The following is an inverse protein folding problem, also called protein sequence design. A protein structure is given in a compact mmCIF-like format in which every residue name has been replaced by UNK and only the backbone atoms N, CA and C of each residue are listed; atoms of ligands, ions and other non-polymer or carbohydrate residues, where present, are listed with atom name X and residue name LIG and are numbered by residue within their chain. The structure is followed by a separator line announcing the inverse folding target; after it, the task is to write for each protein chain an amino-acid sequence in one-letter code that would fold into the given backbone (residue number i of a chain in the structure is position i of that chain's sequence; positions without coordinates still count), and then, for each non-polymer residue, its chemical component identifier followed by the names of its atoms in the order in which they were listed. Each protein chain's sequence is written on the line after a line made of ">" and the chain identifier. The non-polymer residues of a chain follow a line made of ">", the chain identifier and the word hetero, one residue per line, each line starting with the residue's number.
data_IF_793710378111
#
_entry.id   IF_793710378111
#
_cell.length_a   1.000
_cell.length_b   1.000
_cell.length_c   1.000
_cell.angle_alpha   90.00
_cell.angle_beta   90.00
_cell.angle_gamma   90.00
#
_symmetry.space_group_name_H-M   'P 1'
#
loop_
_entity.id
_entity.type
_entity.pdbx_description
1 polymer ?
#
# COMPACT_ATOMS: atom_id res chain seq x y z
N UNK A 1 15.17 27.25 -28.58
CA UNK A 1 13.42 26.05 -28.70
C UNK A 1 14.09 25.09 -28.87
N UNK A 2 14.83 24.62 -30.15
CA UNK A 2 15.60 23.19 -30.33
C UNK A 2 16.18 22.25 -28.99
N UNK A 3 17.52 22.70 -28.45
CA UNK A 3 17.93 22.44 -27.86
C UNK A 3 17.45 22.04 -26.71
N UNK A 4 16.63 22.96 -26.20
CA UNK A 4 15.52 22.71 -24.68
C UNK A 4 14.86 20.95 -25.52
N UNK A 5 13.95 21.41 -26.50
CA UNK A 5 13.96 20.02 -26.65
C UNK A 5 14.73 18.85 -26.51
N UNK A 6 15.35 18.66 -27.14
CA UNK A 6 16.27 17.80 -26.99
C UNK A 6 16.75 17.10 -25.91
N UNK A 7 17.14 18.37 -24.94
CA UNK A 7 17.26 17.83 -23.57
C UNK A 7 16.49 17.17 -22.94
N UNK A 8 15.08 17.42 -23.61
CA UNK A 8 13.80 17.01 -22.82
C UNK A 8 13.86 15.57 -23.04
N UNK A 9 14.14 15.08 -24.67
CA UNK A 9 13.80 13.86 -25.13
C UNK A 9 14.59 13.01 -24.02
N UNK A 10 16.35 13.30 -23.98
CA UNK A 10 16.76 12.57 -23.20
C UNK A 10 16.35 11.70 -21.92
N UNK A 11 15.63 12.61 -21.21
CA UNK A 11 14.77 12.73 -19.83
C UNK A 11 13.75 11.81 -20.08
N UNK A 12 12.96 11.90 -21.03
CA UNK A 12 11.93 10.74 -21.72
C UNK A 12 12.23 9.80 -21.69
N UNK A 13 13.62 9.12 -22.83
CA UNK A 13 14.30 7.94 -22.89
C UNK A 13 14.71 7.36 -21.63
N UNK A 14 15.45 8.58 -20.37
CA UNK A 14 15.60 7.56 -19.37
C UNK A 14 14.04 7.87 -18.42
N UNK A 15 13.12 7.68 -18.54
CA UNK A 15 12.00 7.93 -18.12
C UNK A 15 11.17 6.48 -18.61
N UNK A 16 11.50 6.23 -19.82
CA UNK A 16 11.17 4.80 -20.48
C UNK A 16 11.84 3.78 -20.10
N UNK A 17 12.96 3.87 -20.04
CA UNK A 17 14.18 3.24 -19.39
C UNK A 17 13.44 2.69 -18.02
N UNK A 18 13.36 3.32 -17.26
CA UNK A 18 12.86 3.22 -15.81
C UNK A 18 11.58 2.06 -15.47
N UNK A 19 10.33 2.90 -16.59
CA UNK A 19 8.92 2.09 -17.05
C UNK A 19 9.74 0.29 -17.85
N UNK A 20 10.39 0.39 -18.62
CA UNK A 20 10.79 -1.12 -19.25
C UNK A 20 11.04 -2.05 -18.01
N UNK A 21 11.56 -1.57 -16.46
CA UNK A 21 12.15 -2.24 -15.62
C UNK A 21 11.20 -2.66 -14.21
N UNK A 22 9.64 -2.28 -15.12
CA UNK A 22 8.61 -2.33 -14.44
C UNK A 22 7.69 -3.28 -15.05
N UNK A 23 7.59 -3.54 -16.32
CA UNK A 23 6.91 -4.02 -17.32
C UNK A 23 6.93 -5.65 -16.66
N UNK A 24 5.86 -6.51 -16.64
CA UNK A 24 5.58 -7.67 -16.13
C UNK A 24 6.23 -8.68 -16.91
N UNK A 25 5.76 -8.44 -18.45
CA UNK A 25 6.04 -9.32 -19.54
C UNK A 25 7.49 -8.79 -19.88
N UNK A 26 8.44 -7.93 -19.40
CA UNK A 26 9.78 -8.20 -19.44
C UNK A 26 10.80 -9.15 -18.66
N UNK A 27 10.77 -10.03 -18.10
CA UNK A 27 11.21 -10.77 -17.69
C UNK A 27 11.04 -11.20 -16.32
N UNK A 28 11.76 -12.10 -15.37
CA UNK A 28 11.04 -12.52 -14.07
C UNK A 28 11.28 -11.02 -12.61
N UNK A 29 10.58 -11.14 -12.00
CA UNK A 29 10.62 -10.00 -11.35
C UNK A 29 11.97 -9.89 -10.40
N UNK A 30 12.95 -11.22 -10.23
CA UNK A 30 14.07 -10.91 -9.41
C UNK A 30 15.16 -9.69 -11.09
N UNK A 31 14.58 -10.23 -12.16
CA UNK A 31 15.56 -9.72 -13.20
C UNK A 31 15.45 -8.46 -12.98
N UNK A 32 14.23 -8.11 -13.62
CA UNK A 32 13.15 -6.61 -13.25
C UNK A 32 13.95 -5.95 -12.52
N UNK A 33 14.10 -6.47 -11.21
CA UNK A 33 14.66 -5.72 -9.97
C UNK A 33 16.17 -5.45 -10.12
N UNK A 34 16.70 -6.48 -10.31
CA UNK A 34 18.10 -5.75 -10.71
C UNK A 34 18.07 -5.12 -11.68
N UNK A 35 17.56 -5.14 -12.76
CA UNK A 35 17.91 -3.86 -13.52
C UNK A 35 17.64 -2.42 -13.11
N UNK A 36 16.08 -2.59 -12.09
CA UNK A 36 16.35 -1.38 -11.66
C UNK A 36 17.15 -0.75 -10.89
N UNK A 37 17.86 -1.64 -10.11
CA UNK A 37 18.76 -1.38 -9.13
C UNK A 37 19.47 -0.76 -9.72
N UNK A 38 20.50 -1.51 -11.00
CA UNK A 38 21.78 -0.92 -11.89
C UNK A 38 20.68 0.18 -12.34
N UNK A 39 19.97 0.90 -12.89
CA UNK A 39 19.62 1.52 -13.42
C UNK A 39 19.67 3.11 -12.34
N UNK A 40 18.87 2.47 -10.73
CA UNK A 40 18.95 3.40 -9.93
C UNK A 40 20.14 3.60 -9.59
N UNK A 41 21.23 2.93 -9.64
CA UNK A 41 22.69 3.21 -9.10
C UNK A 41 23.60 4.25 -10.24
N UNK A 42 22.85 3.66 -11.49
CA UNK A 42 23.92 4.69 -12.36
C UNK A 42 22.89 6.08 -12.38
N UNK A 43 21.79 6.18 -12.26
CA UNK A 43 21.22 7.55 -12.18
C UNK A 43 21.65 8.31 -10.44
N UNK A 44 21.70 7.60 -9.84
CA UNK A 44 22.46 8.17 -8.24
C UNK A 44 23.94 8.83 -8.40
N UNK A 45 24.84 8.08 -9.50
CA UNK A 45 26.35 8.59 -9.56
C UNK A 45 26.53 9.73 -10.74
N UNK A 46 24.87 9.96 -11.84
CA UNK A 46 25.06 11.16 -12.62
C UNK A 46 25.26 12.36 -12.39
N UNK A 47 26.11 12.77 -12.95
CA UNK A 47 26.26 14.42 -12.69
C UNK A 47 25.20 15.36 -12.94
N UNK A 48 24.10 14.73 -13.69
CA UNK A 48 22.82 15.41 -14.15
C UNK A 48 21.55 15.42 -13.31
N UNK A 49 21.77 16.84 -12.15
CA UNK A 49 20.90 17.19 -11.53
C UNK A 49 19.41 16.03 -11.63
N UNK A 50 18.71 16.64 -12.95
CA UNK A 50 17.60 15.55 -13.05
C UNK A 50 17.74 13.86 -13.16
N UNK A 51 18.45 13.51 -13.22
CA UNK A 51 18.81 12.01 -13.69
C UNK A 51 19.15 11.69 -11.88
N UNK A 52 19.83 12.17 -11.31
CA UNK A 52 20.15 12.24 -9.65
C UNK A 52 18.95 12.08 -9.12
N UNK A 53 17.91 12.91 -8.96
CA UNK A 53 16.46 12.90 -8.72
C UNK A 53 15.75 12.27 -8.76
N UNK A 54 15.81 11.61 -10.47
CA UNK A 54 15.07 10.22 -11.23
C UNK A 54 15.26 9.14 -9.77
N UNK A 55 16.84 9.11 -9.61
CA UNK A 55 17.71 7.85 -8.62
C UNK A 55 17.15 8.03 -7.24
N UNK A 56 16.71 9.40 -6.70
CA UNK A 56 16.37 9.37 -5.07
C UNK A 56 14.58 8.96 -5.38
N UNK A 57 14.13 9.39 -6.09
CA UNK A 57 12.74 9.11 -6.80
C UNK A 57 12.37 7.29 -6.84
N UNK A 58 13.10 6.71 -7.71
CA UNK A 58 13.60 5.04 -7.33
C UNK A 58 13.94 4.57 -6.36
N UNK A 59 14.83 4.83 -5.65
CA UNK A 59 15.33 4.29 -4.13
C UNK A 59 14.33 4.39 -3.51
N UNK A 60 12.98 5.69 -3.35
CA UNK A 60 11.95 5.87 -2.23
C UNK A 60 10.81 4.88 -2.44
N UNK A 61 10.55 4.04 -4.09
CA UNK A 61 9.62 3.42 -4.56
C UNK A 61 10.07 1.69 -3.98
N UNK A 62 11.21 1.66 -4.14
CA UNK A 62 12.24 0.25 -4.36
C UNK A 62 11.90 -0.23 -3.15
N UNK A 63 11.39 -0.74 -1.84
CA UNK A 63 11.21 -1.59 -1.07
C UNK A 63 9.86 -1.77 -1.34
N UNK A 64 8.39 -1.51 -1.91
CA UNK A 64 7.52 -1.63 -2.20
C UNK A 64 6.85 -1.93 -3.54
N UNK A 65 7.92 -2.11 -4.85
CA UNK A 65 7.38 -1.89 -5.92
C UNK A 65 8.00 -3.63 -6.64
N UNK A 66 8.52 -4.37 -5.97
CA UNK A 66 9.05 -5.88 -6.88
C UNK A 66 8.46 -7.11 -5.64
N UNK A 67 7.64 -6.77 -4.28
CA UNK A 67 7.09 -7.68 -3.49
C UNK A 67 6.02 -7.91 -3.90
N UNK A 68 5.45 -9.72 -4.26
CA UNK A 68 4.48 -9.86 -4.74
C UNK A 68 4.63 -11.31 -5.74
N UNK A 69 5.88 -11.42 -5.85
CA UNK A 69 6.17 -12.42 -6.73
C UNK A 69 5.57 -12.39 -8.27
N UNK A 70 5.76 -13.39 -9.23
CA UNK A 70 5.43 -13.42 -10.42
C UNK A 70 3.66 -13.38 -10.44
N UNK A 71 3.45 -14.52 -9.49
CA UNK A 71 1.67 -15.25 -9.63
C UNK A 71 0.79 -14.41 -9.16
N UNK A 72 1.28 -13.05 -8.40
CA UNK A 72 0.08 -12.06 -7.63
C UNK A 72 -0.58 -11.81 -8.99
N UNK A 73 -2.10 -11.87 -9.12
CA UNK A 73 -3.10 -11.49 -10.00
C UNK A 73 -3.30 -9.87 -10.04
N UNK A 74 -2.21 -8.81 -9.73
CA UNK A 74 -1.97 -7.54 -9.02
C UNK A 74 -2.90 -6.96 -10.04
N UNK A 75 -3.67 -5.63 -10.05
CA UNK A 75 -4.46 -4.66 -10.95
C UNK A 75 -3.14 -4.12 -12.11
N UNK A 76 -3.66 -4.51 -13.21
CA UNK A 76 -2.04 -3.99 -14.30
C UNK A 76 -2.09 -2.66 -13.99
N UNK A 77 -2.98 -1.43 -13.79
CA UNK A 77 -3.38 -0.56 -14.31
C UNK A 77 -4.57 0.40 -12.83
N UNK A 78 -4.15 1.73 -12.95
CA UNK A 78 -4.85 2.61 -12.05
C UNK A 78 -6.31 2.17 -12.11
N UNK A 79 -7.11 1.97 -13.25
CA UNK A 79 -8.29 1.42 -13.54
C UNK A 79 -9.09 -0.06 -12.83
N UNK A 80 -8.05 -0.92 -13.03
CA UNK A 80 -8.22 -1.96 -12.24
C UNK A 80 -8.02 -1.58 -10.89
N UNK A 81 -6.91 -1.43 -10.33
CA UNK A 81 -6.60 -0.91 -8.96
C UNK A 81 -8.09 0.41 -8.54
N UNK A 82 -8.69 0.93 -9.58
CA UNK A 82 -10.07 1.54 -9.13
C UNK A 82 -11.33 0.28 -8.96
N UNK A 83 -11.03 -0.69 -10.02
CA UNK A 83 -12.05 -1.39 -9.72
C UNK A 83 -11.89 -2.54 -8.46
N UNK A 84 -10.76 -2.78 -8.57
CA UNK A 84 -10.38 -3.64 -6.82
C UNK A 84 -10.96 -3.46 -5.54
N UNK A 85 -10.67 -1.71 -5.59
CA UNK A 85 -11.11 -1.43 -4.87
C UNK A 85 -12.99 -0.79 -4.78
N UNK A 86 -13.60 -0.80 -5.97
CA UNK A 86 -14.68 -0.70 -6.46
C UNK A 86 -15.81 -1.54 -5.42
N UNK A 87 -15.27 -2.74 -5.44
CA UNK A 87 -15.89 -3.93 -4.89
C UNK A 87 -16.44 -4.01 -3.22
N UNK A 88 -15.29 -3.60 -2.46
CA UNK A 88 -14.87 -3.22 -1.01
C UNK A 88 -15.95 -2.07 -0.96
N UNK A 89 -15.80 -0.82 -1.29
CA UNK A 89 -16.40 0.03 -1.11
C UNK A 89 -18.06 0.45 -1.81
N UNK A 90 -18.40 -0.15 -2.61
CA UNK A 90 -19.67 -0.75 -2.52
C UNK A 90 -20.48 -1.90 -1.67
N UNK A 91 -19.67 -2.77 -1.12
CA UNK A 91 -20.30 -3.36 0.23
C UNK A 91 -20.44 -2.50 1.07
N UNK A 92 -19.43 -1.98 1.82
CA UNK A 92 -19.63 -1.18 2.80
C UNK A 92 -20.87 0.31 2.62
N UNK A 93 -21.18 0.61 1.69
CA UNK A 93 -22.08 1.31 0.95
C UNK A 93 -23.53 0.84 1.76
N UNK A 94 -23.47 -0.76 0.93
CA UNK A 94 -24.83 -1.08 1.08
C UNK A 94 -25.17 -1.41 2.95
N UNK A 95 -23.96 -2.36 3.54
CA UNK A 95 -24.47 -2.35 4.85
C UNK A 95 -24.52 -1.45 5.54
N UNK A 96 -23.99 0.04 5.59
CA UNK A 96 -23.71 1.41 6.45
C UNK A 96 -24.70 2.37 5.97
N UNK A 97 -24.91 2.26 4.85
CA UNK A 97 -25.72 3.75 3.84
C UNK A 97 -24.57 4.89 3.63
N UNK A 98 -23.27 4.83 3.75
CA UNK A 98 -22.69 6.20 4.16
C UNK A 98 -21.13 5.96 2.48
N UNK A 99 -21.75 6.89 1.62
CA UNK A 99 -21.46 7.53 0.87
C UNK A 99 -19.84 7.68 0.83
N UNK A 100 -18.71 7.81 1.93
CA UNK A 100 -17.62 7.67 1.99
C UNK A 100 -17.27 6.32 2.15
N UNK A 101 -15.56 6.04 1.28
CA UNK A 101 -14.75 4.79 2.25
C UNK A 101 -14.78 4.75 4.05
N UNK A 102 -15.64 3.53 3.93
CA UNK A 102 -15.72 3.26 5.25
C UNK A 102 -14.88 3.22 6.02
N UNK A 103 -14.83 4.01 7.62
CA UNK A 103 -13.88 3.98 8.67
C UNK A 103 -13.26 2.32 8.43
N UNK A 104 -13.80 0.87 8.25
CA UNK A 104 -13.64 0.00 8.73
C UNK A 104 -12.75 -0.48 7.50
N UNK A 105 -12.95 0.09 6.50
CA UNK A 105 -11.73 -0.53 5.38
C UNK A 105 -10.30 0.47 5.40
N UNK A 106 -10.28 1.01 6.60
CA UNK A 106 -8.98 1.66 6.94
C UNK A 106 -8.47 1.17 8.19
N UNK A 107 -9.19 0.59 8.97
CA UNK A 107 -9.00 -0.25 10.29
C UNK A 107 -9.16 -1.85 10.09
N UNK A 108 -9.75 -2.17 9.10
CA UNK A 108 -9.74 -3.78 9.13
C UNK A 108 -8.94 -3.93 7.65
N UNK A 109 -9.05 -3.02 6.59
CA UNK A 109 -8.49 -3.58 5.27
C UNK A 109 -7.39 -4.62 4.87
N UNK A 110 -6.50 -4.53 6.09
CA UNK A 110 -5.50 -5.64 5.50
C UNK A 110 -5.98 -7.28 5.48
N UNK A 111 -7.20 -7.45 6.49
CA UNK A 111 -8.24 -8.68 6.89
C UNK A 111 -9.11 -8.66 5.82
N UNK A 112 -9.93 -7.82 6.03
CA UNK A 112 -11.17 -7.46 5.45
C UNK A 112 -11.45 -7.04 3.63
N UNK A 113 -10.39 -6.88 3.22
CA UNK A 113 -10.05 -6.63 1.57
C UNK A 113 -10.00 -8.27 0.91
N UNK A 114 -9.07 -9.00 1.80
CA UNK A 114 -8.42 -10.19 1.57
C UNK A 114 -9.59 -11.28 1.64
N UNK A 115 -10.77 -11.36 2.53
CA UNK A 115 -11.41 -11.40 2.56
C UNK A 115 -13.04 -11.51 1.79
N UNK A 116 -12.99 -10.24 1.32
CA UNK A 116 -13.86 -10.02 0.02
C UNK A 116 -13.07 -10.50 -1.32
N UNK A 117 -11.95 -10.74 -1.37
CA UNK A 117 -11.49 -11.30 -2.44
C UNK A 117 -11.34 -12.82 -2.92
N UNK A 118 -10.90 -13.26 -1.61
CA UNK A 118 -11.54 -14.74 -1.38
C UNK A 118 -13.24 -15.20 -2.06
N UNK A 119 -14.17 -14.40 -1.59
CA UNK A 119 -15.37 -14.55 -2.32
C UNK A 119 -15.46 -14.53 -3.78
N UNK A 120 -14.47 -13.95 -4.64
CA UNK A 120 -14.23 -14.35 -6.24
C UNK A 120 -13.35 -15.65 -6.32
N UNK A 121 -12.76 -15.97 -5.59
CA UNK A 121 -12.65 -17.56 -5.83
C UNK A 121 -13.20 -18.72 -5.32
N UNK A 122 -13.95 -18.36 -4.29
CA UNK A 122 -14.71 -19.24 -3.32
C UNK A 122 -16.55 -18.47 -3.74
N UNK A 123 -17.35 -18.63 -5.01
CA UNK A 123 -18.16 -18.23 -5.28
C UNK A 123 -19.43 -18.57 -4.46
N UNK A 124 -19.52 -19.95 -3.70
CA UNK A 124 -20.24 -20.53 -2.65
C UNK A 124 -19.99 -19.55 -1.40
N UNK A 125 -20.96 -19.74 0.07
CA UNK A 125 -20.35 -19.40 1.34
C UNK A 125 -20.15 -20.23 1.76
N UNK A 126 -18.88 -19.20 2.48
CA UNK A 126 -17.68 -20.21 3.65
C UNK A 126 -18.53 -21.48 4.44
N UNK A 127 -18.18 -22.20 4.78
CA UNK A 127 -18.57 -23.28 5.81
C UNK A 127 -17.91 -22.79 7.16
N UNK A 128 -18.29 -23.35 8.25
CA UNK A 128 -17.54 -23.35 9.42
C UNK A 128 -16.46 -24.62 9.03
N UNK A 129 -16.50 -25.52 8.25
CA UNK A 129 -15.14 -26.25 8.10
C UNK A 129 -13.82 -25.40 7.53
N UNK A 130 -14.20 -24.16 6.67
CA UNK A 130 -13.22 -23.25 6.12
C UNK A 130 -12.66 -22.28 6.59
N UNK A 131 -13.26 -22.24 7.52
CA UNK A 131 -13.21 -21.00 8.62
C UNK A 131 -12.11 -21.44 9.77
N UNK A 132 -12.51 -22.90 9.92
CA UNK A 132 -12.05 -23.59 11.19
C UNK A 132 -10.34 -23.70 11.34
N UNK A 133 -9.52 -23.80 10.04
CA UNK A 133 -7.75 -23.44 10.50
C UNK A 133 -7.57 -21.93 10.97
N UNK A 134 -8.09 -21.07 11.06
CA UNK A 134 -7.90 -19.90 10.85
C UNK A 134 -8.83 -19.04 12.09
N UNK A 135 -9.19 -19.89 13.19
CA UNK A 135 -10.08 -19.72 14.54
C UNK A 135 -9.00 -18.34 15.19
N UNK A 136 -7.72 -18.93 15.21
CA UNK A 136 -6.71 -18.21 16.47
C UNK A 136 -6.39 -17.94 15.52
N UNK A 137 -5.79 -17.11 14.03
CA UNK A 137 -4.86 -16.42 13.26
C UNK A 137 -5.18 -15.14 13.78
N UNK A 138 -4.56 -14.38 14.39
CA UNK A 138 -4.41 -12.94 14.60
C UNK A 138 -4.58 -11.85 13.49
N UNK A 139 -5.38 -11.00 13.46
CA UNK A 139 -5.38 -9.95 12.38
C UNK A 139 -3.69 -9.20 12.14
N UNK A 140 -3.47 -8.86 11.35
CA UNK A 140 -2.10 -8.17 11.19
C UNK A 140 -2.22 -7.26 12.06
N UNK A 141 -0.47 -6.72 12.18
CA UNK A 141 0.33 -5.66 13.18
C UNK A 141 -0.46 -4.77 13.21
N UNK A 142 -0.22 -4.43 11.37
CA UNK A 142 -0.55 -2.86 10.79
C UNK A 142 -2.36 -2.93 11.35
N UNK A 143 -3.28 -3.80 11.23
CA UNK A 143 -5.10 -3.48 11.18
C UNK A 143 -4.66 -3.40 13.37
N UNK A 144 -4.06 -4.29 13.74
CA UNK A 144 -4.32 -3.93 15.47
C UNK A 144 -3.68 -3.01 15.55
N UNK A 145 -3.15 -2.52 14.91
CA UNK A 145 -1.93 -0.73 15.59
C UNK A 145 -3.53 0.19 15.00
N UNK A 146 -3.99 0.01 13.62
CA UNK A 146 -4.39 1.14 13.22
C UNK A 146 -6.02 0.67 14.11
N UNK A 147 -6.40 -0.10 14.52
CA UNK A 147 -7.44 0.03 15.59
C UNK A 147 -7.32 0.21 16.88
N UNK A 148 -6.32 -0.32 17.63
CA UNK A 148 -5.15 0.79 18.82
C UNK A 148 -5.23 2.23 18.73
N UNK A 149 -4.59 3.11 17.85
CA UNK A 149 -4.82 4.12 17.39
C UNK A 149 -6.39 4.92 17.12
N UNK A 150 -7.06 3.84 16.57
CA UNK A 150 -8.86 4.74 16.73
C UNK A 150 -9.53 4.45 17.80
N UNK A 151 -8.83 3.80 19.02
CA UNK A 151 -9.72 3.23 20.08
C UNK A 151 -9.13 4.76 21.41
N UNK A 152 -7.43 4.89 20.91
CA UNK A 152 -7.24 6.49 21.13
C UNK A 152 -7.74 7.42 21.12
N UNK A 153 -8.08 7.72 19.71
CA UNK A 153 -8.37 8.83 19.10
C UNK A 153 -9.98 9.10 19.74
N UNK A 154 -10.91 7.60 19.90
CA UNK A 154 -11.92 8.00 20.60
C UNK A 154 -12.14 8.28 21.35
N UNK A 155 -11.01 7.77 22.74
CA UNK A 155 -10.97 8.77 24.15
C UNK A 155 -10.88 10.31 24.15
N UNK A 156 -9.65 10.59 23.15
CA UNK A 156 -8.98 11.64 22.89
C UNK A 156 -10.41 12.37 22.76
N UNK A 157 -11.25 12.38 21.64
CA UNK A 157 -12.19 13.21 21.24
C UNK A 157 -13.31 13.12 22.62
N UNK A 158 -13.58 12.24 23.24
CA UNK A 158 -14.10 12.44 24.78
C UNK A 158 -14.03 13.41 25.61
N UNK A 159 -14.60 14.43 25.92
CA UNK A 159 -14.72 15.49 26.81
C UNK A 159 -14.34 15.25 28.13
N UNK A 160 -15.17 14.29 28.39
CA UNK A 160 -14.84 13.63 30.02
C UNK A 160 -13.91 12.68 29.84
N UNK A 161 -13.25 11.46 28.94
CA UNK A 161 -12.42 10.89 29.26
C UNK A 161 -10.95 11.27 28.89
N UNK A 162 -10.67 12.64 28.41
CA UNK A 162 -9.72 13.49 27.82
C UNK A 162 -9.03 13.31 28.57
N UNK A 163 -8.85 14.11 29.99
CA UNK A 163 -8.04 14.43 30.94
C UNK A 163 -7.46 12.79 31.58
N UNK A 164 -8.29 12.14 31.89
CA UNK A 164 -7.83 10.82 32.50
C UNK A 164 -6.96 9.92 31.31
N UNK A 165 -7.25 9.93 30.20
CA UNK A 165 -6.10 10.00 28.70
C UNK A 165 -5.02 10.49 29.22
N UNK A 166 -4.86 11.67 28.91
CA UNK A 166 -3.64 12.58 29.05
C UNK A 166 -2.50 12.09 30.04
N UNK A 167 -3.41 12.07 31.36
CA UNK A 167 -2.52 11.59 32.95
C UNK A 167 -2.21 10.23 32.29
N UNK A 168 -2.47 9.25 31.76
CA UNK A 168 -2.43 7.79 31.20
C UNK A 168 -0.91 7.61 30.54
N UNK A 169 -0.97 8.86 29.44
CA UNK A 169 0.01 9.13 28.51
C UNK A 169 1.39 9.54 29.00
N UNK A 170 1.14 10.56 29.82
CA UNK A 170 2.59 11.20 30.76
C UNK A 170 2.85 10.31 31.56
N UNK A 171 2.20 9.51 32.16
CA UNK A 171 2.55 8.89 33.05
C UNK A 171 3.66 7.27 32.55
N UNK A 172 2.65 7.07 30.99
CA UNK A 172 4.20 6.03 30.38
C UNK A 172 5.13 6.77 30.01
N UNK A 173 5.07 8.17 29.61
CA UNK A 173 6.16 8.68 28.60
C UNK A 173 7.54 8.50 30.14
N UNK A 174 6.83 8.71 31.21
CA UNK A 174 7.79 9.00 32.19
C UNK A 174 8.15 7.61 32.52
N UNK A 175 7.62 6.83 32.13
CA UNK A 175 8.05 4.93 32.62
C UNK A 175 8.79 4.48 31.95
N UNK A 176 8.64 4.77 30.36
CA UNK A 176 9.75 4.12 29.12
C UNK A 176 10.77 5.04 28.93
N UNK A 177 11.26 6.56 29.34
CA UNK A 177 12.05 7.12 29.65
C UNK A 177 13.13 6.17 30.64
#
# INVERSE_FOLDING_TARGET
>A
MHDVQEALRAHVDDVWAIQATLEPDGGTCAERQAQFQALQAQFHASDNPIRHHMGQVMASFAPGLFVGGEEADLPKDNLDLERWFRQPKGHERRMHGHRHTGVRLVQEGPTLLLALDAHIAHPEPFTAADLWPYRHSPAPACQRQAMHRRTIMRRARSKKNRSLLLAELERRYFEET
#
